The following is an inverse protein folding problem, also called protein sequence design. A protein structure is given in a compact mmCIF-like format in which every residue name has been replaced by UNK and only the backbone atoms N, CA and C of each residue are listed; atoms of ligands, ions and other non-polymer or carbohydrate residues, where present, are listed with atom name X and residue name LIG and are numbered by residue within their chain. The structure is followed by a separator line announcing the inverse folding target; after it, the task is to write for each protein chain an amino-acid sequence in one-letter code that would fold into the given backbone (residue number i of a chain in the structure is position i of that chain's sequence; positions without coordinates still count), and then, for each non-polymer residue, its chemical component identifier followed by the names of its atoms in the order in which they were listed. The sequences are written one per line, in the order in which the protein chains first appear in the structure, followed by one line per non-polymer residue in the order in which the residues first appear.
data_IF_204033769636
#
_entry.id   IF_204033769636
#
_cell.length_a   1.000
_cell.length_b   1.000
_cell.length_c   1.000
_cell.angle_alpha   90.00
_cell.angle_beta   90.00
_cell.angle_gamma   90.00
#
_symmetry.space_group_name_H-M   'P 1'
#
loop_
_entity.id
_entity.type
_entity.pdbx_description
1 polymer ?
#
# COMPACT_ATOMS: atom_id res chain seq x y z
N UNK A 1 -0.60 19.39 -1.47
CA UNK A 1 -0.87 18.82 -2.36
C UNK A 1 -0.18 17.46 -2.58
N UNK A 2 0.37 16.63 -2.32
CA UNK A 2 1.53 15.95 -2.99
C UNK A 2 0.89 14.56 -3.82
N UNK A 3 1.69 14.87 -5.17
CA UNK A 3 0.86 14.15 -6.18
C UNK A 3 2.50 13.52 -7.01
N UNK A 4 2.56 12.25 -7.79
CA UNK A 4 4.24 11.82 -8.33
C UNK A 4 5.10 12.50 -7.44
N UNK A 5 5.18 12.25 -6.22
CA UNK A 5 6.47 12.71 -5.41
C UNK A 5 7.32 11.19 -5.38
N UNK A 6 8.89 11.58 -5.56
CA UNK A 6 9.35 10.69 -5.46
C UNK A 6 9.07 9.60 -4.10
N UNK A 7 10.01 8.19 -3.88
CA UNK A 7 10.14 7.49 -2.27
C UNK A 7 11.66 8.58 -1.43
N UNK A 8 12.05 9.13 -1.99
CA UNK A 8 13.24 9.70 -1.16
C UNK A 8 13.15 11.43 -1.26
N UNK A 9 12.19 12.15 -1.96
CA UNK A 9 11.64 13.17 -1.70
C UNK A 9 10.30 13.30 -1.53
N UNK A 10 9.69 14.86 -1.49
CA UNK A 10 8.73 15.42 -1.23
C UNK A 10 7.96 16.25 -1.92
N UNK A 11 9.21 16.33 -3.42
CA UNK A 11 9.35 17.31 -4.66
C UNK A 11 7.34 17.31 -5.16
N UNK A 12 6.69 17.68 -5.06
CA UNK A 12 5.43 17.26 -5.82
C UNK A 12 5.40 17.44 -7.69
N UNK A 13 5.23 16.39 -8.02
CA UNK A 13 5.52 16.02 -9.72
C UNK A 13 6.86 15.76 -10.05
N UNK A 14 7.64 15.38 -9.04
CA UNK A 14 9.11 14.83 -9.61
C UNK A 14 9.16 14.01 -10.65
N UNK A 15 8.05 13.22 -10.02
CA UNK A 15 8.06 11.64 -11.16
C UNK A 15 6.66 11.46 -11.83
N UNK A 16 6.46 12.22 -12.77
CA UNK A 16 5.22 12.32 -14.02
C UNK A 16 6.08 11.99 -14.86
N UNK A 17 6.96 12.57 -15.48
CA UNK A 17 7.79 12.37 -16.79
C UNK A 17 8.81 11.43 -16.26
N UNK A 18 8.89 10.42 -15.56
CA UNK A 18 9.43 9.42 -14.90
C UNK A 18 8.74 8.37 -15.30
N UNK A 19 8.07 7.38 -14.00
CA UNK A 19 7.34 6.40 -13.83
C UNK A 19 5.95 6.83 -13.08
N UNK A 20 5.61 7.76 -12.96
CA UNK A 20 4.71 8.41 -11.90
C UNK A 20 4.74 7.92 -10.74
N UNK A 21 3.59 7.31 -10.03
CA UNK A 21 3.27 6.99 -8.88
C UNK A 21 4.21 5.07 -8.92
N UNK A 22 4.21 4.49 -9.75
CA UNK A 22 4.81 3.13 -10.17
C UNK A 22 4.35 2.05 -9.08
N UNK A 23 3.40 1.29 -9.57
CA UNK A 23 2.82 -0.46 -8.78
C UNK A 23 4.21 -0.67 -9.01
N UNK A 24 4.68 -1.15 -7.68
CA UNK A 24 5.75 -2.42 -7.78
C UNK A 24 5.24 -3.72 -7.20
N UNK A 25 4.57 -4.26 -6.14
CA UNK A 25 4.13 -4.92 -5.44
C UNK A 25 2.48 -5.08 -5.75
N UNK A 26 2.48 -6.40 -6.07
CA UNK A 26 0.66 -6.76 -6.14
C UNK A 26 0.91 -8.18 -4.92
N UNK A 27 -0.08 -8.08 -4.27
CA UNK A 27 -0.75 -9.22 -3.81
C UNK A 27 -2.97 -9.64 -3.54
N UNK A 28 -3.07 -10.67 -3.70
CA UNK A 28 -4.33 -10.84 -3.62
C UNK A 28 -4.91 -12.00 -2.69
N UNK A 29 -6.30 -11.78 -2.09
CA UNK A 29 -6.42 -12.24 -0.94
C UNK A 29 -8.22 -12.35 -1.04
N UNK A 30 -8.34 -13.40 -0.12
CA UNK A 30 -10.03 -13.41 -0.29
C UNK A 30 -10.07 -12.59 1.17
N UNK A 31 -10.94 -11.79 1.57
CA UNK A 31 -11.05 -11.46 3.03
C UNK A 31 -12.49 -11.37 3.06
N UNK A 32 -13.45 -11.78 4.23
CA UNK A 32 -15.15 -12.14 4.42
C UNK A 32 -15.74 -12.30 2.92
N UNK A 33 -15.51 -13.04 2.34
CA UNK A 33 -16.39 -14.04 1.33
C UNK A 33 -15.73 -13.05 0.09
N UNK A 34 -14.96 -11.90 -0.18
CA UNK A 34 -14.63 -11.21 -1.55
C UNK A 34 -13.50 -11.38 -1.55
N UNK A 35 -12.70 -11.38 -2.95
CA UNK A 35 -11.66 -11.30 -3.37
C UNK A 35 -11.08 -9.57 -3.75
N UNK A 36 -9.97 -9.69 -2.85
CA UNK A 36 -9.33 -8.14 -2.85
C UNK A 36 -7.60 -8.15 -3.52
N UNK A 37 -7.53 -7.34 -4.60
CA UNK A 37 -6.01 -7.07 -4.73
C UNK A 37 -5.26 -5.77 -3.99
N UNK A 38 -4.73 -5.95 -3.54
CA UNK A 38 -3.28 -4.77 -2.92
C UNK A 38 -2.32 -4.27 -3.82
N UNK A 39 -2.35 -3.40 -4.24
CA UNK A 39 -1.02 -2.90 -4.96
C UNK A 39 -0.49 -1.89 -4.40
N UNK A 40 0.66 -1.84 -3.57
CA UNK A 40 2.23 -1.17 -3.73
C UNK A 40 2.39 -0.04 -4.48
N UNK A 41 2.44 1.35 -4.04
CA UNK A 41 3.26 2.10 -4.57
C UNK A 41 4.10 2.48 -4.41
N UNK A 42 5.57 2.28 -4.98
CA UNK A 42 6.87 2.16 -4.50
C UNK A 42 7.23 3.77 -4.54
N UNK A 43 6.92 4.76 -4.89
CA UNK A 43 7.53 6.33 -5.22
C UNK A 43 6.33 6.84 -4.59
N UNK A 44 5.02 7.44 -5.14
CA UNK A 44 4.39 7.97 -4.07
C UNK A 44 3.98 7.51 -2.34
N UNK A 45 4.05 6.56 -2.16
CA UNK A 45 4.20 5.27 -1.39
C UNK A 45 2.69 4.62 -1.27
N UNK A 46 2.17 4.00 0.29
CA UNK A 46 0.73 3.55 0.42
C UNK A 46 0.38 2.11 -1.07
N UNK A 47 -0.63 1.74 -0.43
CA UNK A 47 -1.15 0.99 -0.96
C UNK A 47 -2.79 1.14 -1.68
N UNK A 48 -2.45 1.03 -3.11
CA UNK A 48 -4.01 0.44 -3.30
C UNK A 48 -5.08 -0.59 -2.99
N UNK A 49 -6.24 -0.46 -3.02
CA UNK A 49 -7.19 -1.50 -2.51
C UNK A 49 -7.92 -1.57 -3.49
N UNK A 50 -8.43 -2.81 -4.22
CA UNK A 50 -9.57 -2.56 -5.32
C UNK A 50 -10.50 -4.25 -4.98
N UNK A 51 -11.41 -4.15 -4.47
CA UNK A 51 -12.50 -5.68 -4.41
C UNK A 51 -12.37 -5.83 -6.12
N UNK A 52 -11.84 -7.68 -6.13
CA UNK A 52 -11.91 -8.18 -7.40
C UNK A 52 -13.05 -9.45 -7.47
N UNK A 53 -13.33 -9.40 -6.79
CA UNK A 53 -14.94 -10.21 -6.61
C UNK A 53 -15.28 -11.02 -8.41
N UNK A 54 -15.52 -9.27 -8.98
CA UNK A 54 -15.66 -9.89 -10.32
C UNK A 54 -14.63 -9.16 -11.10
N UNK A 55 -13.81 -9.70 -11.73
CA UNK A 55 -12.54 -9.27 -12.08
C UNK A 55 -12.54 -8.35 -13.57
N UNK A 56 -14.01 -8.23 -13.77
CA UNK A 56 -13.76 -7.84 -15.75
C UNK A 56 -14.62 -6.20 -15.01
N UNK A 57 -14.30 -6.23 -13.90
CA UNK A 57 -15.34 -4.89 -13.11
C UNK A 57 -14.84 -4.49 -11.85
N UNK A 58 -13.16 -4.29 -11.72
CA UNK A 58 -13.20 -4.26 -10.16
C UNK A 58 -13.66 -2.94 -9.88
N UNK A 59 -13.54 -2.74 -8.19
CA UNK A 59 -13.87 -1.67 -7.80
C UNK A 59 -13.01 -1.05 -7.05
N UNK A 60 -12.84 0.48 -6.84
CA UNK A 60 -11.59 0.93 -6.19
C UNK A 60 -12.15 0.92 -4.52
N UNK A 61 -11.81 0.50 -3.58
CA UNK A 61 -11.85 0.70 -2.00
C UNK A 61 -11.69 1.45 -1.44
N UNK A 62 -10.18 1.94 -1.36
CA UNK A 62 -9.28 2.63 -0.80
C UNK A 62 -7.89 2.91 -1.56
N UNK A 63 -7.16 3.64 -1.06
CA UNK A 63 -5.68 4.12 -0.97
C UNK A 63 -5.47 4.42 0.77
N UNK A 64 -4.79 3.67 1.17
CA UNK A 64 -4.10 4.12 2.68
C UNK A 64 -2.24 4.35 2.38
N UNK A 65 -2.39 5.06 2.73
CA UNK A 65 -0.68 5.87 3.04
C UNK A 65 -0.63 6.30 4.40
N UNK A 66 0.08 5.81 5.16
CA UNK A 66 0.77 6.76 6.55
C UNK A 66 1.79 7.21 6.65
N UNK A 67 2.55 7.81 5.24
CA UNK A 67 3.93 8.90 4.69
C UNK A 67 3.29 9.72 5.64
N UNK A 68 4.07 10.82 5.99
CA UNK A 68 4.21 11.50 6.48
C UNK A 68 4.91 12.96 5.64
N UNK A 69 4.41 13.32 4.47
CA UNK A 69 5.03 14.33 3.28
C UNK A 69 5.60 15.70 4.28
N UNK A 70 5.19 16.17 5.39
CA UNK A 70 5.86 16.77 6.02
C UNK A 70 7.32 16.95 6.55
N UNK A 71 7.57 15.36 7.13
CA UNK A 71 9.28 15.08 7.33
C UNK A 71 9.67 14.37 6.61
N UNK A 72 11.26 14.93 6.85
CA UNK A 72 12.45 14.35 6.13
C UNK A 72 12.13 12.83 5.59
N UNK A 73 12.55 12.34 4.48
CA UNK A 73 12.17 11.38 3.95
C UNK A 73 13.31 10.17 4.65
N UNK A 74 14.70 10.91 5.07
CA UNK A 74 15.81 9.99 5.91
C UNK A 74 15.31 9.99 7.18
N UNK A 75 14.28 10.44 7.25
CA UNK A 75 13.88 10.27 9.20
C UNK A 75 13.36 8.99 9.37
N UNK A 76 12.90 8.54 10.66
CA UNK A 76 11.40 7.93 11.12
C UNK A 76 9.98 8.50 10.98
N UNK A 77 10.17 10.02 11.32
CA UNK A 77 9.32 10.76 11.24
C UNK A 77 8.75 10.90 9.59
N UNK A 78 9.05 9.90 9.04
CA UNK A 78 8.07 10.08 7.67
C UNK A 78 7.39 9.18 7.35
N UNK A 79 7.35 8.44 7.89
CA UNK A 79 6.50 6.64 8.14
C UNK A 79 6.83 6.07 7.01
N UNK A 80 6.09 4.77 6.36
CA UNK A 80 6.53 4.07 5.44
C UNK A 80 7.00 5.18 4.12
N UNK A 81 7.64 4.28 3.69
CA UNK A 81 8.51 5.06 2.00
C UNK A 81 9.03 3.66 1.79
N UNK A 82 8.42 3.79 0.00
CA UNK A 82 8.83 2.46 -1.08
C UNK A 82 8.16 1.03 -0.83
N UNK A 83 6.86 0.93 -0.74
CA UNK A 83 6.22 0.01 -0.80
C UNK A 83 6.90 -1.14 -2.04
N UNK A 84 7.02 -2.47 -1.06
CA UNK A 84 7.52 -3.23 -2.19
C UNK A 84 7.03 -4.33 -2.23
N UNK A 85 7.43 -5.35 -0.99
CA UNK A 85 7.19 -6.88 -0.75
C UNK A 85 5.33 -6.57 -0.27
N UNK A 86 4.57 -7.41 -1.07
CA UNK A 86 3.35 -6.95 -0.16
C UNK A 86 2.85 -8.70 0.04
N UNK A 87 2.39 -9.53 1.34
CA UNK A 87 2.27 -10.24 1.97
C UNK A 87 0.72 -10.38 2.32
N UNK A 88 -0.61 -11.43 1.68
CA UNK A 88 -1.64 -11.66 2.44
C UNK A 88 -1.12 -12.55 3.45
N UNK A 89 -1.84 -12.10 4.78
CA UNK A 89 -2.30 -13.80 5.13
C UNK A 89 -3.78 -13.54 5.78
N UNK A 90 -4.40 -14.90 5.01
CA UNK A 90 -5.44 -15.44 5.62
C UNK A 90 -5.94 -15.34 7.05
N UNK A 91 -7.66 -15.17 7.17
CA UNK A 91 -7.78 -15.26 8.58
C UNK A 91 -7.46 -16.62 9.07
N UNK A 92 -7.36 -17.25 8.46
CA UNK A 92 -7.26 -19.10 9.25
C UNK A 92 -5.83 -18.85 9.67
N UNK A 93 -4.66 -18.15 9.11
CA UNK A 93 -3.08 -18.36 9.18
C UNK A 93 -2.83 -17.08 9.93
N UNK A 94 -3.90 -16.39 10.30
CA UNK A 94 -3.78 -14.78 10.86
C UNK A 94 -3.48 -15.17 12.77
N UNK A 95 -2.74 -14.81 13.32
CA UNK A 95 -2.96 -15.02 15.11
C UNK A 95 -4.26 -14.16 15.47
N UNK A 96 -4.49 -12.98 14.83
CA UNK A 96 -5.57 -12.17 15.11
C UNK A 96 -7.07 -12.44 14.91
N UNK A 97 -7.08 -13.48 14.13
CA UNK A 97 -8.62 -14.02 13.84
C UNK A 97 -9.40 -12.86 12.06
N UNK A 98 -7.95 -12.18 11.79
CA UNK A 98 -8.62 -10.97 11.29
C UNK A 98 -7.89 -11.21 9.47
N UNK A 99 -7.99 -11.08 8.61
CA UNK A 99 -7.04 -11.20 7.54
C UNK A 99 -6.20 -10.15 7.49
N UNK A 100 -4.91 -10.29 7.73
CA UNK A 100 -3.69 -9.36 7.41
C UNK A 100 -3.37 -9.36 6.26
N UNK A 101 -2.84 -7.92 5.97
CA UNK A 101 -1.47 -7.42 4.42
C UNK A 101 -0.42 -6.91 5.29
N UNK A 102 1.00 -7.47 5.42
CA UNK A 102 2.37 -7.57 5.82
C UNK A 102 3.16 -6.59 4.54
N UNK A 103 3.51 -5.05 4.44
CA UNK A 103 4.00 -4.60 3.64
C UNK A 103 5.31 -4.67 4.10
N UNK A 104 6.02 -5.09 3.46
CA UNK A 104 7.43 -4.15 3.31
C UNK A 104 8.45 -2.96 2.15
N UNK A 105 8.27 -2.09 3.16
CA UNK A 105 8.96 -0.57 3.07
C UNK A 105 10.39 -0.29 3.01
N UNK A 106 11.04 -0.65 1.66
CA UNK A 106 12.77 -0.64 1.14
C UNK A 106 13.32 0.49 1.41
N UNK A 107 12.38 1.62 1.47
CA UNK A 107 13.09 2.96 1.68
C UNK A 107 13.58 3.60 2.90
N UNK A 108 12.35 3.55 3.91
CA UNK A 108 12.24 3.45 5.42
C UNK A 108 12.87 1.95 6.07
N UNK A 109 13.17 1.37 5.56
CA UNK A 109 13.53 0.33 5.94
C UNK A 109 12.34 -0.92 7.43
N UNK A 110 10.75 0.00 6.98
CA UNK A 110 9.88 -0.69 8.19
C UNK A 110 8.94 -1.81 7.38
N UNK A 111 8.44 -2.74 8.04
CA UNK A 111 7.25 -3.02 8.01
C UNK A 111 6.40 -2.96 8.51
N UNK A 112 5.14 -2.74 7.43
CA UNK A 112 3.48 -2.72 8.32
C UNK A 112 2.73 -3.76 8.12
N UNK A 113 1.93 -3.72 9.06
CA UNK A 113 0.92 -4.32 9.13
C UNK A 113 -0.48 -4.29 9.49
N UNK A 114 -1.48 -4.08 8.48
CA UNK A 114 -2.73 -3.89 8.15
C UNK A 114 -3.30 -5.01 8.73
N UNK A 115 -4.97 -4.85 9.42
CA UNK A 115 -5.51 -5.31 9.63
C UNK A 115 -6.58 -5.11 8.39
N UNK A 116 -7.52 -6.22 7.83
CA UNK A 116 -8.42 -5.92 6.94
C UNK A 116 -9.48 -6.52 7.35
N UNK A 117 -10.10 -4.71 7.89
CA UNK A 117 -11.51 -5.04 8.84
C UNK A 117 -12.82 -5.57 7.22
N UNK A 118 -13.82 -5.64 7.92
CA UNK A 118 -15.49 -5.11 7.09
C UNK A 118 -15.24 -4.10 7.02
N UNK A 119 -15.61 -3.65 6.45
CA UNK A 119 -16.97 -2.03 5.96
C UNK A 119 -18.10 -2.67 6.57
N UNK A 120 -18.51 -2.00 7.54
CA UNK A 120 -20.08 -1.56 7.66
C UNK A 120 -20.89 -1.48 6.74
#
# INVERSE_FOLDING_TARGET
MFFNAGNTNNTRDDRSDNKGPEPEGVTVGEAYGRNYAFIGLERIGGVLVYEISDPRSPIFVQYINNRNFMAATNTPAAGDLGPEGLHFISRADSPTNTPLLVVANEVSGTTTIYEVARTR
#
